data_IF_002726726096
#
_entry.id   IF_002726726096
#
_cell.length_a   1.000
_cell.length_b   1.000
_cell.length_c   1.000
_cell.angle_alpha   90.00
_cell.angle_beta   90.00
_cell.angle_gamma   90.00
#
_symmetry.space_group_name_H-M   'P 1'
#
loop_
_entity.id
_entity.type
_entity.pdbx_description
1 polymer ?
#
# COMPACT_ATOMS: atom_id res chain seq x y z
N UNK A 1 12.77 34.62 -4.13
CA UNK A 1 12.95 33.68 -2.68
C UNK A 1 12.76 32.01 -3.84
N UNK A 2 13.66 31.48 -3.61
CA UNK A 2 13.72 29.64 -4.52
C UNK A 2 13.63 28.88 -3.45
N UNK A 3 12.21 28.29 -3.75
CA UNK A 3 12.28 26.90 -2.46
C UNK A 3 12.33 25.96 -3.64
N UNK A 4 13.59 25.30 -2.95
CA UNK A 4 14.45 24.06 -3.33
C UNK A 4 13.52 22.70 -3.29
N UNK A 5 12.35 22.51 -4.28
CA UNK A 5 12.27 21.15 -3.97
C UNK A 5 13.07 19.71 -3.89
N UNK A 6 13.49 19.15 -2.95
CA UNK A 6 13.75 18.05 -2.20
C UNK A 6 13.29 16.73 -3.56
N UNK A 7 14.18 16.27 -4.16
CA UNK A 7 13.85 15.28 -5.12
C UNK A 7 13.27 13.98 -3.79
N UNK A 8 12.35 13.18 -3.17
CA UNK A 8 12.46 12.14 -2.78
C UNK A 8 12.40 11.26 -3.85
N UNK A 9 13.63 10.10 -3.56
CA UNK A 9 13.66 8.92 -4.24
C UNK A 9 13.29 7.95 -4.07
N UNK A 10 11.75 8.10 -4.50
CA UNK A 10 11.02 6.86 -4.48
C UNK A 10 12.12 5.21 -4.21
N UNK A 11 12.00 4.51 -3.48
CA UNK A 11 12.31 3.11 -2.78
C UNK A 11 11.37 2.39 -3.31
N UNK A 12 11.15 1.78 -4.40
CA UNK A 12 10.34 0.58 -4.62
C UNK A 12 10.31 -0.69 -3.48
N UNK A 13 9.85 -0.93 -2.22
CA UNK A 13 10.19 -1.62 -1.74
C UNK A 13 8.93 -2.86 -1.61
N UNK A 14 9.04 -3.84 -2.60
CA UNK A 14 7.86 -4.43 -2.64
C UNK A 14 7.76 -5.35 -1.36
N UNK A 15 6.57 -5.33 -0.98
CA UNK A 15 5.79 -5.92 0.40
C UNK A 15 5.82 -7.33 -0.56
N UNK A 16 6.54 -8.37 -0.05
CA UNK A 16 6.13 -9.54 -0.34
C UNK A 16 5.21 -10.41 0.68
N UNK A 17 4.40 -10.27 0.08
CA UNK A 17 3.17 -10.79 0.75
C UNK A 17 3.17 -12.41 0.95
N UNK A 18 4.02 -13.19 1.74
CA UNK A 18 4.30 -14.72 1.84
C UNK A 18 2.55 -15.62 1.85
N UNK A 19 2.72 -15.72 0.01
CA UNK A 19 1.46 -16.63 -0.15
C UNK A 19 1.69 -18.14 0.62
N UNK A 20 1.19 -18.62 1.32
CA UNK A 20 1.08 -19.74 2.02
C UNK A 20 0.98 -21.09 0.95
N UNK A 21 2.17 -21.51 0.35
CA UNK A 21 2.06 -22.16 -1.22
C UNK A 21 1.69 -23.46 -0.22
N UNK A 22 1.34 -24.50 -0.24
CA UNK A 22 1.14 -25.73 0.37
C UNK A 22 2.31 -26.78 -0.84
N UNK A 23 3.08 -27.17 -0.13
CA UNK A 23 4.55 -27.80 -0.74
C UNK A 23 3.94 -29.34 -1.55
N UNK A 24 3.38 -29.52 -2.84
CA UNK A 24 3.65 -30.94 -2.98
C UNK A 24 4.84 -31.79 -2.55
N UNK A 25 5.00 -32.40 -1.36
CA UNK A 25 6.23 -33.16 -1.41
C UNK A 25 6.97 -34.17 -2.34
N UNK A 26 8.03 -33.85 -3.16
CA UNK A 26 8.69 -34.60 -4.15
C UNK A 26 9.75 -35.69 -3.11
N UNK A 27 10.11 -36.74 -3.36
CA UNK A 27 11.06 -37.47 -2.49
C UNK A 27 12.51 -37.48 -3.16
N UNK A 28 12.85 -36.85 -2.21
CA UNK A 28 14.69 -36.62 -2.87
C UNK A 28 15.63 -35.76 -2.98
N UNK A 29 15.05 -34.63 -2.30
CA UNK A 29 16.25 -33.37 -1.87
C UNK A 29 16.10 -33.25 -0.54
N UNK A 30 17.54 -33.42 0.11
CA UNK A 30 17.76 -33.10 1.35
C UNK A 30 17.39 -31.51 1.46
N UNK A 31 16.34 -30.81 1.68
CA UNK A 31 16.29 -29.82 1.89
C UNK A 31 17.26 -29.13 3.15
N UNK A 32 18.44 -28.58 2.73
CA UNK A 32 18.99 -27.85 4.26
C UNK A 32 18.04 -27.35 4.93
N UNK A 33 17.81 -27.59 6.27
CA UNK A 33 16.80 -26.97 6.75
C UNK A 33 16.91 -25.15 6.93
N UNK A 34 16.19 -24.63 6.95
CA UNK A 34 16.64 -23.04 6.92
C UNK A 34 16.52 -23.31 8.24
N UNK A 35 17.82 -22.10 8.77
CA UNK A 35 18.03 -21.63 10.15
C UNK A 35 17.31 -21.35 11.07
N UNK A 36 16.31 -21.92 11.95
CA UNK A 36 15.54 -21.19 12.78
C UNK A 36 15.76 -20.22 13.82
N UNK A 37 15.08 -18.85 13.41
CA UNK A 37 15.38 -17.91 14.04
C UNK A 37 15.70 -17.99 15.51
N UNK A 38 16.68 -17.38 16.26
CA UNK A 38 16.45 -17.65 17.67
C UNK A 38 15.74 -17.12 18.39
N UNK A 39 14.92 -16.42 17.61
CA UNK A 39 14.02 -15.21 18.14
C UNK A 39 12.24 -16.13 18.28
N UNK A 40 11.89 -15.90 19.18
CA UNK A 40 10.15 -16.19 19.64
C UNK A 40 9.12 -15.27 19.65
N UNK A 41 8.11 -15.12 18.67
CA UNK A 41 7.32 -13.46 18.60
C UNK A 41 5.77 -14.22 19.04
N UNK A 42 5.46 -13.87 20.20
CA UNK A 42 3.68 -14.28 20.69
C UNK A 42 2.87 -13.01 21.09
N UNK A 43 2.09 -12.89 20.55
CA UNK A 43 0.77 -11.72 20.52
C UNK A 43 -0.05 -12.52 21.60
N UNK A 44 -0.11 -11.91 23.07
CA UNK A 44 -1.23 -12.22 23.94
C UNK A 44 -2.26 -12.20 23.26
N UNK A 45 -3.89 -12.95 23.95
CA UNK A 45 -4.86 -12.93 23.91
C UNK A 45 -5.42 -11.47 23.48
N UNK A 46 -6.08 -11.36 22.54
CA UNK A 46 -7.08 -9.94 22.07
C UNK A 46 -8.10 -10.33 22.55
N UNK A 47 -8.78 -9.18 23.05
CA UNK A 47 -10.05 -9.19 23.45
C UNK A 47 -11.31 -9.49 22.38
N UNK A 48 -12.48 -10.16 22.51
CA UNK A 48 -13.04 -10.87 21.70
C UNK A 48 -13.98 -9.56 20.75
N UNK A 49 -14.80 -10.25 19.91
CA UNK A 49 -15.22 -8.75 18.97
C UNK A 49 -14.97 -8.16 18.00
N UNK A 50 -15.37 -7.29 17.25
CA UNK A 50 -14.96 -6.66 16.38
C UNK A 50 -14.13 -5.26 16.87
N UNK A 51 -13.06 -4.79 16.06
CA UNK A 51 -12.80 -3.61 16.37
C UNK A 51 -13.56 -2.41 15.68
N UNK A 52 -14.28 -1.71 16.67
CA UNK A 52 -15.04 -0.39 16.05
C UNK A 52 -14.73 0.36 16.04
N UNK A 53 -14.98 1.24 14.56
CA UNK A 53 -14.25 2.35 14.52
C UNK A 53 -14.84 3.81 15.78
N UNK A 54 -14.12 4.23 15.92
CA UNK A 54 -14.05 5.63 17.13
C UNK A 54 -14.37 5.23 18.07
N UNK A 55 -14.19 3.67 18.19
CA UNK A 55 -14.41 2.79 19.77
C UNK A 55 -13.28 2.82 20.31
N UNK A 56 -13.76 1.39 21.60
CA UNK A 56 -12.14 1.49 22.46
C UNK A 56 -11.03 0.57 21.88
N UNK A 57 -9.61 1.07 22.03
CA UNK A 57 -8.70 -0.04 21.48
C UNK A 57 -9.09 -1.37 22.18
N UNK A 58 -8.55 -2.58 21.58
CA UNK A 58 -7.81 -3.92 22.04
C UNK A 58 -6.49 -3.27 22.24
N UNK A 59 -6.16 -4.23 23.60
CA UNK A 59 -5.18 -4.27 24.72
C UNK A 59 -4.77 -5.58 24.35
N UNK A 60 -3.55 -5.96 24.11
CA UNK A 60 -2.96 -7.00 23.86
C UNK A 60 -1.56 -6.97 24.17
N UNK A 61 -0.60 -8.02 24.81
CA UNK A 61 0.93 -8.76 24.98
C UNK A 61 1.91 -8.83 23.65
N UNK A 62 2.44 -7.77 23.45
CA UNK A 62 3.73 -8.36 22.40
C UNK A 62 4.85 -8.79 23.32
N UNK A 63 5.16 -10.42 22.91
CA UNK A 63 6.61 -10.68 23.57
C UNK A 63 7.43 -11.15 22.64
N UNK A 64 8.48 -10.82 22.69
CA UNK A 64 9.82 -11.45 21.83
C UNK A 64 10.67 -12.20 22.53
N UNK A 65 10.86 -13.58 22.67
CA UNK A 65 11.76 -14.31 23.40
C UNK A 65 13.28 -14.88 22.81
N UNK A 66 13.99 -13.97 23.42
CA UNK A 66 15.36 -14.82 22.74
C UNK A 66 15.94 -16.87 23.32
N UNK A 67 15.81 -17.02 22.96
CA UNK A 67 15.79 -19.07 22.97
C UNK A 67 17.17 -19.25 22.66
N UNK A 68 17.61 -18.52 22.52
CA UNK A 68 19.54 -18.57 22.33
C UNK A 68 20.32 -18.61 23.22
N UNK A 69 21.60 -18.90 23.20
CA UNK A 69 22.84 -18.89 24.38
C UNK A 69 23.32 -17.39 24.55
N UNK A 70 23.34 -16.58 23.75
CA UNK A 70 23.80 -15.26 23.14
C UNK A 70 22.69 -13.87 22.88
N UNK A 71 23.36 -13.43 23.49
CA UNK A 71 22.24 -11.50 22.70
C UNK A 71 22.07 -11.78 21.44
N UNK A 72 20.82 -11.35 21.21
CA UNK A 72 20.48 -10.90 19.94
C UNK A 72 20.16 -9.81 19.30
N UNK A 73 20.60 -9.37 18.19
CA UNK A 73 20.05 -7.85 17.70
C UNK A 73 18.82 -7.51 17.03
N UNK A 74 17.82 -7.36 16.61
CA UNK A 74 16.76 -7.08 16.20
C UNK A 74 16.08 -5.69 16.20
N UNK A 75 15.60 -5.83 14.64
CA UNK A 75 14.56 -4.54 14.37
C UNK A 75 13.50 -4.74 14.67
N UNK A 76 12.34 -4.25 14.96
CA UNK A 76 11.12 -4.21 14.22
C UNK A 76 10.08 -3.45 13.33
N UNK A 77 9.85 -4.27 12.84
CA UNK A 77 8.37 -3.40 11.47
C UNK A 77 7.14 -3.40 11.84
N UNK A 78 6.55 -2.57 12.30
CA UNK A 78 4.77 -2.84 12.12
C UNK A 78 4.28 -2.80 10.60
N UNK A 79 3.42 -3.76 10.43
CA UNK A 79 2.63 -3.53 9.26
C UNK A 79 0.85 -3.52 9.44
N UNK A 80 0.58 -2.56 8.61
CA UNK A 80 -1.00 -3.00 8.56
C UNK A 80 -1.53 -2.92 6.92
N UNK A 81 -2.61 -3.68 6.51
CA UNK A 81 -3.25 -3.48 5.64
C UNK A 81 -4.63 -3.93 5.81
N UNK A 82 -5.49 -3.25 4.67
CA UNK A 82 -6.99 -3.55 4.82
C UNK A 82 -7.21 -4.07 3.40
N UNK A 83 -8.49 -4.58 3.27
CA UNK A 83 -8.95 -5.51 2.33
C UNK A 83 -10.31 -4.77 1.38
N UNK A 84 -9.90 -3.15 1.91
CA UNK A 84 -11.46 -2.67 1.36
C UNK A 84 -11.73 -1.79 -0.18
N UNK A 85 -12.25 -1.09 -0.33
CA UNK A 85 -12.39 -0.25 -1.64
C UNK A 85 -11.56 1.08 -1.46
N UNK A 86 -11.09 0.98 -0.45
CA UNK A 86 -10.29 2.38 -0.13
C UNK A 86 -8.62 2.05 1.01
N UNK A 87 -7.51 2.49 0.71
CA UNK A 87 -6.03 2.05 1.30
C UNK A 87 -6.58 3.26 2.67
N UNK A 88 -5.52 2.16 3.14
CA UNK A 88 -5.30 2.71 4.62
C UNK A 88 -4.35 3.92 4.61
N UNK A 89 -5.31 5.30 5.39
CA UNK A 89 -3.95 6.46 6.13
C UNK A 89 -3.70 6.41 7.24
N UNK A 90 -2.44 6.65 8.17
CA UNK A 90 -2.01 6.88 9.47
C UNK A 90 -3.15 7.18 10.47
N UNK A 91 -4.29 8.05 9.75
CA UNK A 91 -5.21 8.86 10.59
C UNK A 91 -5.93 7.39 10.67
N UNK A 92 -6.45 6.39 10.23
CA UNK A 92 -7.63 5.31 10.33
C UNK A 92 -7.04 4.57 11.52
N UNK A 93 -5.71 4.62 11.61
CA UNK A 93 -5.71 3.59 13.25
C UNK A 93 -4.91 4.57 14.14
N UNK A 94 -4.97 4.34 15.10
CA UNK A 94 -4.26 4.71 16.42
C UNK A 94 -3.65 3.25 17.31
N UNK A 95 -2.33 3.65 17.02
CA UNK A 95 -1.52 2.74 17.69
C UNK A 95 -0.68 3.33 18.92
N UNK A 96 -0.48 2.65 20.11
CA UNK A 96 0.37 3.18 21.13
C UNK A 96 1.01 1.00 22.01
N UNK A 97 2.55 1.76 21.91
CA UNK A 97 3.14 0.49 22.20
C UNK A 97 3.77 0.76 23.44
N UNK A 98 3.66 0.55 24.40
CA UNK A 98 4.30 0.69 26.16
C UNK A 98 4.98 0.06 26.55
N UNK A 99 5.85 -0.18 26.74
CA UNK A 99 7.05 -0.65 27.52
C UNK A 99 6.53 -1.52 28.71
N UNK A 100 6.36 -3.13 29.20
CA UNK A 100 6.26 -3.47 30.24
C UNK A 100 7.31 -4.42 30.98
N UNK A 101 8.28 -4.77 30.21
CA UNK A 101 9.28 -5.42 30.20
C UNK A 101 10.17 -5.51 29.50
N UNK A 102 10.42 -3.66 28.73
CA UNK A 102 11.23 -3.97 27.69
C UNK A 102 12.06 -2.37 28.46
N UNK A 103 13.10 -2.14 27.20
CA UNK A 103 13.63 -1.23 27.03
C UNK A 103 12.91 0.01 26.72
N UNK A 104 12.88 1.05 27.41
CA UNK A 104 12.11 2.52 27.18
C UNK A 104 12.27 2.51 25.14
N UNK A 105 10.84 2.64 24.70
CA UNK A 105 10.71 2.54 23.38
C UNK A 105 10.08 3.47 22.61
N UNK A 106 10.28 3.76 21.30
CA UNK A 106 9.85 5.40 20.50
C UNK A 106 8.91 3.91 19.36
N UNK A 107 7.54 4.49 18.84
CA UNK A 107 6.91 4.06 18.05
C UNK A 107 7.13 5.62 16.94
N UNK A 108 7.36 5.36 15.65
CA UNK A 108 6.80 5.88 14.87
C UNK A 108 5.85 5.41 13.92
N UNK A 109 4.69 5.47 13.41
CA UNK A 109 3.63 4.79 12.55
C UNK A 109 2.85 5.98 11.85
N UNK A 110 2.77 5.42 10.47
CA UNK A 110 1.99 5.99 9.87
C UNK A 110 1.34 4.96 8.70
N UNK A 111 1.17 6.02 7.83
CA UNK A 111 0.19 5.73 6.34
C UNK A 111 1.72 5.52 5.04
N UNK A 112 1.80 4.59 4.86
CA UNK A 112 2.58 4.56 3.58
C UNK A 112 1.79 3.24 2.75
N UNK A 113 2.06 3.82 1.17
CA UNK A 113 1.63 2.96 -0.28
C UNK A 113 0.27 2.22 0.15
N UNK A 114 -0.46 2.88 0.53
CA UNK A 114 -1.83 2.71 0.70
C UNK A 114 -2.13 1.12 2.25
N UNK A 115 -1.02 1.19 2.99
CA UNK A 115 -1.12 0.34 3.94
C UNK A 115 -0.57 0.88 5.18
N UNK A 116 -0.44 0.72 6.09
CA UNK A 116 0.16 1.10 7.28
C UNK A 116 1.66 0.70 7.54
N UNK A 117 2.66 1.72 7.92
CA UNK A 117 3.96 0.62 8.05
C UNK A 117 4.38 1.68 9.77
N UNK A 118 5.00 1.24 10.51
CA UNK A 118 5.79 1.67 11.28
C UNK A 118 7.14 0.96 11.70
N UNK A 119 7.98 1.45 12.76
CA UNK A 119 8.50 1.00 13.33
C UNK A 119 8.93 1.08 14.92
N UNK A 120 9.24 0.20 15.56
CA UNK A 120 9.53 0.20 16.91
C UNK A 120 10.85 0.08 17.44
N UNK A 121 11.41 1.34 18.15
CA UNK A 121 12.94 1.00 18.33
C UNK A 121 13.29 1.76 19.66
N UNK A 122 14.24 0.88 20.46
CA UNK A 122 15.30 1.44 21.57
C UNK A 122 15.10 3.43 21.55
N UNK A 123 14.36 4.08 22.54
CA UNK A 123 14.28 5.64 23.21
C UNK A 123 15.57 6.44 23.03
N UNK A 124 16.58 5.68 23.47
CA UNK A 124 17.86 5.82 23.58
C UNK A 124 19.05 4.83 22.09
N UNK A 125 18.75 6.01 21.55
CA UNK A 125 19.43 5.15 20.13
C UNK A 125 19.86 5.45 19.34
N UNK A 126 20.21 5.53 18.06
CA UNK A 126 19.64 5.69 16.23
C UNK A 126 18.34 5.46 16.39
N UNK A 127 17.86 6.84 15.42
CA UNK A 127 16.39 6.11 14.61
C UNK A 127 16.68 4.79 13.69
N UNK A 128 15.45 4.05 13.97
CA UNK A 128 15.23 2.88 13.61
C UNK A 128 16.16 1.67 14.11
N UNK A 129 16.95 1.75 15.50
CA UNK A 129 17.87 1.19 15.97
C UNK A 129 17.30 0.09 16.45
N UNK A 130 18.06 -0.87 16.45
CA UNK A 130 17.64 -2.48 16.88
C UNK A 130 18.10 -2.20 18.60
N UNK A 131 17.20 -3.32 19.22
CA UNK A 131 17.00 -3.79 20.14
C UNK A 131 17.86 -4.52 20.27
N UNK A 132 18.66 -4.61 21.68
CA UNK A 132 19.60 -6.01 22.15
C UNK A 132 18.92 -6.71 23.39
N UNK A 133 18.64 -7.76 22.47
CA UNK A 133 17.89 -9.04 23.88
C UNK A 133 18.69 -10.26 24.28
N UNK A 134 19.03 -10.00 25.55
CA UNK A 134 19.53 -10.88 26.10
C UNK A 134 19.57 -12.33 26.16
N UNK A 135 21.06 -13.37 26.47
CA UNK A 135 20.53 -14.65 26.20
C UNK A 135 19.07 -15.53 26.86
N UNK A 136 18.29 -16.13 26.30
CA UNK A 136 16.92 -16.56 27.45
C UNK A 136 16.16 -15.72 27.62
N UNK A 137 16.15 -14.36 27.36
CA UNK A 137 15.42 -13.42 28.11
C UNK A 137 14.12 -12.76 27.71
N UNK A 138 13.17 -12.00 27.97
CA UNK A 138 12.16 -12.27 27.14
C UNK A 138 11.72 -10.71 27.33
N UNK A 139 11.26 -9.96 26.29
CA UNK A 139 10.87 -8.49 26.26
C UNK A 139 9.35 -8.32 26.09
N UNK A 140 8.46 -7.67 26.89
CA UNK A 140 7.51 -7.23 26.90
C UNK A 140 6.90 -5.80 26.76
N UNK A 141 6.10 -5.82 25.48
CA UNK A 141 5.03 -4.17 25.25
C UNK A 141 3.85 -4.65 25.49
N UNK A 142 2.87 -3.06 26.03
CA UNK A 142 1.51 -3.57 26.08
C UNK A 142 1.40 -2.49 24.69
N UNK A 143 0.52 -3.19 23.44
CA UNK A 143 -0.01 -3.19 22.54
C UNK A 143 -1.42 -2.01 22.44
N UNK A 144 -2.09 -1.43 21.98
CA UNK A 144 -3.04 -0.88 22.03
C UNK A 144 -3.21 -0.46 20.96
N UNK A 145 -3.93 -1.22 20.47
CA UNK A 145 -4.94 -1.06 18.77
C UNK A 145 -6.51 0.16 18.66
N UNK A 146 -6.63 0.73 18.06
CA UNK A 146 -7.94 1.05 17.61
C UNK A 146 -8.19 2.10 16.43
N UNK A 147 -8.90 1.43 15.88
CA UNK A 147 -10.01 1.98 14.52
C UNK A 147 -10.17 3.56 14.48
N UNK A 148 -9.97 4.44 14.00
CA UNK A 148 -10.40 5.85 14.52
C UNK A 148 -11.56 5.93 13.49
N UNK A 149 -12.58 6.99 13.83
CA UNK A 149 -13.47 7.57 13.03
C UNK A 149 -13.56 7.51 11.45
N UNK A 150 -12.31 7.75 11.42
CA UNK A 150 -11.93 8.08 9.83
C UNK A 150 -11.67 6.77 9.20
N UNK A 151 -11.30 5.29 9.77
CA UNK A 151 -11.81 3.96 9.48
C UNK A 151 -12.71 4.35 8.02
N UNK A 152 -12.42 3.86 6.91
CA UNK A 152 -12.71 3.96 5.44
C UNK A 152 -13.69 2.77 5.59
N UNK A 153 -14.98 3.36 4.50
CA UNK A 153 -16.18 2.73 4.38
C UNK A 153 -15.66 1.30 3.51
N UNK A 154 -16.62 0.35 3.45
CA UNK A 154 -17.02 -0.92 3.24
C UNK A 154 -15.89 -1.52 3.83
N UNK A 155 -14.84 -1.48 4.39
CA UNK A 155 -13.84 -2.30 5.16
C UNK A 155 -13.80 -3.19 6.40
N UNK A 156 -13.89 -4.49 6.49
CA UNK A 156 -14.33 -4.71 7.36
C UNK A 156 -13.30 -5.49 8.44
N UNK A 157 -12.19 -5.47 7.72
CA UNK A 157 -10.62 -6.27 8.38
C UNK A 157 -9.39 -5.15 8.08
N UNK A 158 -8.77 -5.78 9.38
CA UNK A 158 -7.57 -4.83 9.48
C UNK A 158 -6.64 -6.62 9.65
N UNK A 159 -5.34 -6.69 8.66
CA UNK A 159 -4.27 -7.36 9.19
C UNK A 159 -3.42 -6.36 9.60
N UNK A 160 -2.89 -6.86 10.76
CA UNK A 160 -1.92 -5.87 11.97
C UNK A 160 -0.71 -7.07 11.99
N UNK A 161 0.34 -6.60 11.77
CA UNK A 161 1.47 -7.43 11.91
C UNK A 161 2.39 -6.78 12.79
N UNK A 162 4.05 -7.59 13.67
CA UNK A 162 4.76 -7.45 13.32
C UNK A 162 5.87 -8.34 12.89
N UNK A 163 7.27 -7.47 12.22
CA UNK A 163 8.00 -8.44 11.50
C UNK A 163 9.51 -7.82 12.63
N UNK A 164 10.30 -9.28 12.68
CA UNK A 164 11.18 -8.95 13.72
C UNK A 164 12.18 -9.41 12.42
N UNK A 165 13.26 -8.33 12.60
CA UNK A 165 14.72 -8.76 11.63
C UNK A 165 16.26 -8.62 12.17
N UNK A 166 16.27 -9.97 12.37
CA UNK A 166 18.00 -10.35 13.13
C UNK A 166 18.83 -9.81 12.23
N UNK A 167 19.81 -9.03 12.88
CA UNK A 167 21.49 -8.84 11.84
C UNK A 167 21.70 -9.56 11.00
N UNK A 168 21.59 -11.08 11.31
CA UNK A 168 22.10 -11.85 10.74
C UNK A 168 20.78 -12.75 9.42
N UNK A 169 20.31 -11.21 8.71
CA UNK A 169 18.84 -11.38 7.98
C UNK A 169 17.62 -12.52 8.29
N UNK A 170 17.36 -13.15 9.51
CA UNK A 170 16.90 -13.66 9.78
C UNK A 170 15.54 -12.99 10.28
N UNK A 171 14.11 -13.52 9.31
CA UNK A 171 12.68 -12.68 9.70
C UNK A 171 12.39 -13.44 10.96
N UNK A 172 11.20 -13.03 11.40
CA UNK A 172 10.55 -13.78 12.15
C UNK A 172 9.00 -12.47 12.13
N UNK A 173 7.93 -13.03 11.70
CA UNK A 173 6.75 -12.70 11.93
C UNK A 173 5.36 -13.01 12.56
N UNK A 174 4.92 -12.27 13.34
CA UNK A 174 3.67 -12.37 13.82
C UNK A 174 2.00 -11.71 13.51
N UNK A 175 1.08 -12.16 13.07
CA UNK A 175 0.13 -11.23 12.62
C UNK A 175 -1.63 -11.46 13.13
N UNK A 176 -2.26 -10.38 13.09
CA UNK A 176 -3.41 -10.37 13.59
C UNK A 176 -4.09 -10.24 12.47
N UNK A 177 -5.33 -10.86 12.70
CA UNK A 177 -6.31 -10.52 11.62
C UNK A 177 -8.02 -10.23 12.12
N UNK A 178 -8.07 -9.01 12.36
CA UNK A 178 -8.68 -8.50 13.14
C UNK A 178 -10.14 -7.74 12.07
N UNK A 179 -11.46 -7.88 12.68
CA UNK A 179 -12.87 -7.90 12.47
C UNK A 179 -12.83 -6.29 12.95
N UNK A 180 -13.10 -5.21 11.63
CA UNK A 180 -13.30 -4.06 12.12
C UNK A 180 -15.05 -3.63 11.61
N UNK A 181 -15.59 -3.16 12.45
CA UNK A 181 -16.84 -2.62 12.76
C UNK A 181 -18.19 -3.91 12.70
N UNK A 182 -19.07 -3.71 12.24
CA UNK A 182 -20.05 -4.29 11.75
C UNK A 182 -19.75 -5.00 9.94
N UNK A 183 -20.07 -6.24 9.83
CA UNK A 183 -19.78 -6.16 8.40
C UNK A 183 -20.83 -5.95 6.95
N UNK A 184 -19.88 -5.65 6.38
CA UNK A 184 -20.54 -4.40 5.25
C UNK A 184 -21.28 -5.10 3.99
N UNK A 185 -22.56 -4.67 3.33
CA UNK A 185 -23.14 -5.50 2.41
C UNK A 185 -22.59 -4.51 0.93
N UNK A 186 -21.76 -3.40 0.77
CA UNK A 186 -21.27 -3.20 -0.28
C UNK A 186 -20.06 -3.72 -0.96
N UNK A 187 -20.04 -3.35 -2.45
CA UNK A 187 -19.20 -3.58 -3.20
C UNK A 187 -17.57 -3.05 -3.56
N UNK A 188 -16.87 -3.25 -4.33
CA UNK A 188 -16.02 -1.98 -4.63
C UNK A 188 -16.39 -0.30 -5.22
N UNK A 189 -15.28 0.43 -5.36
CA UNK A 189 -15.45 1.34 -6.35
C UNK A 189 -14.75 0.58 -7.74
N UNK A 190 -15.98 0.91 -8.86
CA UNK A 190 -15.95 0.12 -10.07
C UNK A 190 -15.07 1.10 -10.91
N UNK A 191 -14.26 0.72 -11.61
CA UNK A 191 -13.39 1.20 -12.43
C UNK A 191 -13.36 0.79 -14.15
N UNK A 192 -13.75 1.38 -15.00
CA UNK A 192 -13.66 1.35 -16.24
C UNK A 192 -12.74 2.20 -17.10
N UNK A 193 -11.79 1.43 -18.03
CA UNK A 193 -11.18 2.71 -19.18
C UNK A 193 -11.41 1.94 -20.13
N UNK A 194 -11.94 3.12 -21.11
CA UNK A 194 -12.64 2.52 -22.59
C UNK A 194 -11.84 3.71 -23.38
N UNK A 195 -12.44 3.49 -24.71
CA UNK A 195 -11.82 4.03 -26.01
C UNK A 195 -10.88 3.25 -27.07
N UNK A 196 -10.04 4.31 -27.62
CA UNK A 196 -9.55 3.60 -28.59
C UNK A 196 -8.25 3.04 -27.83
N UNK A 197 -7.33 2.19 -29.18
CA UNK A 197 -6.27 1.47 -28.84
C UNK A 197 -5.17 1.60 -29.72
N UNK A 198 -5.15 2.72 -30.25
CA UNK A 198 -4.08 2.91 -31.76
C UNK A 198 -3.75 4.46 -31.16
N UNK A 199 -2.63 4.97 -30.89
CA UNK A 199 -1.90 6.50 -30.41
C UNK A 199 -1.08 6.52 -32.06
N UNK A 200 -0.77 7.41 -33.22
CA UNK A 200 -0.40 7.79 -34.12
C UNK A 200 -0.12 8.92 -34.01
N UNK A 201 1.26 9.84 -35.17
CA UNK A 201 1.29 11.29 -35.29
C UNK A 201 0.34 11.79 -35.67
N UNK A 202 -0.08 12.87 -35.13
CA UNK A 202 -0.93 13.57 -35.71
C UNK A 202 -2.90 13.40 -35.19
N UNK A 203 -2.94 11.98 -34.55
CA UNK A 203 -4.08 11.46 -34.48
C UNK A 203 -3.80 11.65 -32.89
N UNK A 204 -4.78 11.90 -32.26
CA UNK A 204 -4.80 12.00 -30.70
C UNK A 204 -5.59 10.70 -30.69
N UNK A 205 -5.46 9.90 -29.51
CA UNK A 205 -6.54 8.86 -28.74
C UNK A 205 -7.14 9.04 -28.47
N UNK A 206 -8.63 8.92 -28.02
CA UNK A 206 -9.47 9.54 -27.02
C UNK A 206 -9.98 8.48 -25.94
N UNK A 207 -9.65 8.44 -24.95
CA UNK A 207 -10.25 7.63 -23.90
C UNK A 207 -10.90 8.04 -22.65
N UNK A 208 -11.80 7.11 -21.84
CA UNK A 208 -13.03 7.55 -21.06
C UNK A 208 -12.62 6.68 -19.63
N UNK A 209 -12.67 7.66 -18.84
CA UNK A 209 -12.06 6.51 -17.67
C UNK A 209 -12.92 7.17 -16.51
N UNK A 210 -14.24 5.79 -15.79
CA UNK A 210 -15.38 6.12 -15.58
C UNK A 210 -15.30 4.92 -14.24
N UNK A 211 -15.56 6.16 -13.29
CA UNK A 211 -15.83 5.58 -11.49
C UNK A 211 -17.00 5.50 -11.00
N UNK A 212 -17.00 4.29 -10.64
CA UNK A 212 -19.10 4.26 -10.00
C UNK A 212 -18.56 3.96 -8.22
N UNK A 213 -19.22 4.49 -6.92
CA UNK A 213 -18.94 3.86 -5.87
C UNK A 213 -19.99 3.21 -6.03
N UNK A 214 -19.70 1.45 -5.15
CA UNK A 214 -20.90 0.71 -4.95
C UNK A 214 -20.55 0.42 -3.66
N UNK A 215 -19.87 1.46 -2.76
CA UNK A 215 -19.51 0.67 -1.82
C UNK A 215 -20.08 0.52 -0.63
N UNK A 216 -21.75 1.01 -0.69
CA UNK A 216 -22.78 0.94 0.20
C UNK A 216 -23.15 2.12 1.14
N UNK A 217 -22.08 3.15 0.78
CA UNK A 217 -21.83 4.42 1.83
C UNK A 217 -21.09 5.33 0.59
N UNK A 218 -21.59 7.10 1.09
CA UNK A 218 -20.92 8.13 0.53
C UNK A 218 -19.31 7.80 1.22
N UNK A 219 -18.80 8.21 -0.18
CA UNK A 219 -17.20 8.19 0.23
C UNK A 219 -16.50 9.81 0.67
N UNK A 220 -16.07 9.57 1.57
CA UNK A 220 -15.68 10.75 2.47
C UNK A 220 -14.21 11.69 2.04
N UNK A 221 -13.53 10.44 1.82
CA UNK A 221 -12.08 10.60 1.73
C UNK A 221 -11.85 11.55 0.47
N UNK A 222 -10.56 12.39 0.70
CA UNK A 222 -10.47 12.92 -0.73
C UNK A 222 -9.22 12.00 -1.59
N UNK A 223 -9.96 11.73 -3.20
CA UNK A 223 -9.72 10.85 -3.36
C UNK A 223 -8.87 11.80 -5.00
N UNK A 224 -7.43 11.05 -5.88
CA UNK A 224 -7.08 12.36 -6.85
C UNK A 224 -6.70 10.79 -7.64
N UNK A 225 -7.45 10.65 -8.76
CA UNK A 225 -7.40 9.51 -9.68
C UNK A 225 -6.25 10.07 -10.83
N UNK A 226 -5.11 9.67 -10.96
CA UNK A 226 -4.32 9.18 -11.85
C UNK A 226 -4.32 8.47 -13.24
N UNK A 227 -3.31 8.83 -14.29
CA UNK A 227 -3.01 8.06 -15.08
C UNK A 227 -1.97 7.99 -14.67
N UNK A 228 -1.13 6.79 -15.73
CA UNK A 228 -0.11 6.48 -15.77
C UNK A 228 0.58 5.55 -16.92
N UNK A 229 1.31 5.82 -17.50
CA UNK A 229 2.06 4.42 -18.92
C UNK A 229 3.04 3.77 -18.08
N UNK A 230 3.16 2.32 -18.70
CA UNK A 230 3.97 1.39 -18.60
C UNK A 230 4.27 0.52 -19.43
N UNK A 231 5.68 0.25 -19.45
CA UNK A 231 5.63 -0.95 -20.47
C UNK A 231 5.39 -2.37 -19.93
N UNK A 232 4.57 -3.40 -20.65
CA UNK A 232 4.44 -4.54 -20.51
C UNK A 232 6.25 -4.85 -20.62
N UNK A 233 6.43 -6.30 -19.45
CA UNK A 233 8.05 -6.30 -19.10
C UNK A 233 8.91 -5.26 -18.52
N UNK A 234 8.47 -3.96 -18.36
CA UNK A 234 9.50 -2.66 -17.92
C UNK A 234 10.10 -2.29 -18.59
N UNK A 235 11.07 -1.36 -18.64
CA UNK A 235 12.02 -0.21 -19.43
C UNK A 235 11.70 0.82 -19.66
N UNK A 236 12.24 1.78 -20.72
CA UNK A 236 11.84 3.09 -20.78
C UNK A 236 10.96 2.74 -22.29
N UNK A 237 10.09 4.14 -22.62
CA UNK A 237 9.04 4.01 -23.73
C UNK A 237 9.97 4.72 -24.95
N UNK A 238 9.83 4.28 -25.97
CA UNK A 238 10.09 5.06 -26.95
C UNK A 238 9.47 6.64 -27.16
N UNK A 239 8.41 6.37 -27.08
CA UNK A 239 7.26 6.99 -27.26
C UNK A 239 7.31 8.48 -25.79
N UNK A 240 7.60 10.03 -26.10
CA UNK A 240 6.81 10.99 -25.50
C UNK A 240 5.36 11.25 -25.52
N UNK A 241 4.83 11.14 -24.70
CA UNK A 241 3.21 10.72 -24.85
C UNK A 241 2.80 12.03 -23.48
N UNK A 242 1.69 13.10 -24.36
CA UNK A 242 1.24 14.25 -23.60
C UNK A 242 -0.28 13.59 -23.40
N UNK A 243 -0.45 13.93 -22.19
CA UNK A 243 -2.20 13.74 -21.60
C UNK A 243 -2.81 14.59 -22.09
N UNK A 244 -4.09 15.32 -21.97
CA UNK A 244 -4.83 16.53 -22.22
C UNK A 244 -6.43 15.86 -21.47
N UNK A 245 -6.84 16.83 -20.46
CA UNK A 245 -8.39 16.73 -19.53
C UNK A 245 -9.06 17.56 -20.88
N UNK A 246 -9.98 17.04 -20.81
CA UNK A 246 -11.48 17.77 -21.60
C UNK A 246 -12.38 18.51 -20.49
N UNK A 247 -11.96 19.73 -20.21
CA UNK A 247 -12.54 20.62 -19.05
C UNK A 247 -13.57 21.53 -19.78
N UNK A 248 -14.56 21.58 -19.50
CA UNK A 248 -15.59 22.56 -19.86
C UNK A 248 -15.54 22.65 -21.62
N UNK A 249 -15.53 21.28 -21.94
CA UNK A 249 -15.51 21.04 -23.25
C UNK A 249 -13.64 22.41 -24.18
N UNK A 250 -13.17 21.90 -23.46
CA UNK A 250 -12.01 22.85 -23.52
C UNK A 250 -10.65 21.98 -23.37
N UNK A 251 -10.12 21.55 -23.97
CA UNK A 251 -8.61 20.53 -23.86
C UNK A 251 -7.72 20.95 -22.98
N UNK A 252 -7.30 20.73 -21.62
CA UNK A 252 -6.07 21.35 -20.88
C UNK A 252 -5.33 20.10 -20.66
N UNK A 253 -3.83 20.45 -21.09
CA UNK A 253 -3.06 19.91 -20.90
C UNK A 253 -2.65 19.43 -19.18
N UNK A 254 -2.45 18.09 -18.88
CA UNK A 254 -1.89 17.53 -17.65
C UNK A 254 -0.46 17.30 -17.57
N UNK A 255 -0.15 17.86 -16.11
CA UNK A 255 1.30 17.66 -16.17
C UNK A 255 1.53 16.19 -16.44
N UNK A 256 3.18 15.91 -17.25
CA UNK A 256 3.64 14.61 -17.43
C UNK A 256 4.36 13.71 -16.76
N UNK A 257 4.51 13.97 -15.63
CA UNK A 257 5.32 13.05 -15.07
C UNK A 257 4.15 12.30 -13.80
N UNK A 258 2.76 11.69 -14.82
CA UNK A 258 1.72 11.49 -14.08
C UNK A 258 0.61 12.05 -13.76
N UNK A 259 -0.06 12.22 -15.07
CA UNK A 259 -1.52 12.91 -15.09
C UNK A 259 -2.72 12.88 -13.56
N UNK A 260 -2.13 13.53 -12.94
CA UNK A 260 -3.32 13.69 -11.64
C UNK A 260 -4.50 14.36 -12.28
N UNK A 261 -5.33 13.62 -11.98
CA UNK A 261 -6.89 14.09 -12.56
C UNK A 261 -7.64 14.70 -11.80
N UNK A 262 -8.99 15.62 -11.97
CA UNK A 262 -9.43 16.66 -10.77
C UNK A 262 -9.89 15.11 -9.58
N UNK A 263 -10.01 15.85 -8.20
CA UNK A 263 -10.36 15.49 -7.22
C UNK A 263 -11.52 14.65 -7.33
N UNK A 264 -12.24 13.43 -7.16
CA UNK A 264 -13.63 12.72 -6.35
C UNK A 264 -14.32 14.24 -5.49
N UNK A 265 -15.61 14.00 -5.99
CA UNK A 265 -16.06 14.56 -5.19
C UNK A 265 -15.87 14.53 -3.06
N UNK A 266 -16.00 15.36 -2.63
CA UNK A 266 -15.77 15.48 -1.29
C UNK A 266 -16.61 14.45 -0.24
N UNK A 267 -18.05 13.91 -1.07
CA UNK A 267 -18.95 13.60 -0.52
C UNK A 267 -19.54 12.62 -2.04
N UNK A 268 -19.03 11.74 -2.31
CA UNK A 268 -18.90 10.73 -3.26
C UNK A 268 -20.21 9.70 -3.06
N UNK A 269 -21.49 10.12 -3.34
CA UNK A 269 -22.51 8.88 -2.47
C UNK A 269 -22.65 7.92 -3.43
N UNK A 270 -23.05 6.62 -2.83
CA UNK A 270 -23.21 5.27 -3.06
C UNK A 270 -24.11 5.35 -4.43
N UNK A 271 -23.77 4.67 -5.39
CA UNK A 271 -23.84 4.89 -6.91
C UNK A 271 -24.11 5.48 -7.97
N UNK A 272 -23.27 7.07 -7.41
CA UNK A 272 -22.66 7.92 -8.04
C UNK A 272 -21.75 7.56 -8.91
N UNK A 273 -21.87 7.86 -10.27
CA UNK A 273 -20.13 7.83 -11.25
C UNK A 273 -19.83 9.26 -11.88
N UNK A 274 -18.23 9.28 -11.60
CA UNK A 274 -17.41 10.41 -12.14
C UNK A 274 -16.71 10.06 -13.20
N UNK A 275 -16.49 10.54 -14.55
CA UNK A 275 -16.06 10.42 -15.44
C UNK A 275 -15.26 11.40 -15.93
N UNK A 276 -14.36 10.72 -16.59
CA UNK A 276 -13.14 11.94 -17.26
C UNK A 276 -12.74 11.57 -18.59
N UNK A 277 -12.63 12.32 -19.08
CA UNK A 277 -12.47 12.07 -20.42
C UNK A 277 -11.07 12.87 -20.92
N UNK A 278 -9.83 11.95 -21.46
CA UNK A 278 -8.69 12.42 -21.79
C UNK A 278 -8.30 11.63 -23.23
N UNK A 279 -7.54 13.06 -23.17
CA UNK A 279 -6.55 12.30 -24.86
C UNK A 279 -5.23 12.06 -24.54
N UNK A 280 -4.82 11.03 -25.46
CA UNK A 280 -2.84 11.08 -25.60
C UNK A 280 -2.88 11.41 -26.81
N UNK A 281 -1.76 12.30 -27.10
CA UNK A 281 -1.11 12.75 -28.11
C UNK A 281 0.46 12.34 -27.91
N UNK A 282 1.09 12.03 -29.22
CA UNK A 282 2.36 11.44 -29.24
C UNK A 282 2.78 12.86 -29.43
N UNK A 283 4.10 13.15 -29.09
CA UNK A 283 4.92 14.56 -28.97
C UNK A 283 6.24 13.97 -30.02
N UNK A 284 6.72 12.78 -29.41
CA UNK A 284 8.42 12.29 -29.68
C UNK A 284 8.05 10.65 -29.86
N UNK A 285 8.88 10.48 -30.65
CA UNK A 285 9.47 9.09 -30.64
C UNK A 285 11.18 9.16 -30.65
N UNK A 286 11.49 8.11 -30.17
CA UNK A 286 13.19 8.03 -30.39
C UNK A 286 13.53 7.78 -31.73
N UNK A 287 14.74 8.33 -31.75
CA UNK A 287 15.54 8.15 -33.09
C UNK A 287 15.63 6.26 -32.79
N UNK A 288 15.46 5.44 -34.34
CA UNK A 288 16.11 4.25 -34.37
C UNK A 288 14.95 3.70 -33.20
N UNK A 289 13.95 3.73 -32.59
CA UNK A 289 13.17 3.02 -32.05
C UNK A 289 12.55 2.05 -33.13
N UNK A 290 11.78 0.83 -32.69
CA UNK A 290 10.88 0.02 -33.51
C UNK A 290 9.37 0.68 -34.22
N UNK A 291 9.31 0.91 -35.54
CA UNK A 291 8.03 1.41 -35.67
C UNK A 291 6.65 1.30 -34.50
N UNK A 292 6.52 0.74 -34.12
CA UNK A 292 5.59 0.64 -32.75
C UNK A 292 6.07 0.11 -31.55
N UNK A 293 4.88 0.78 -30.53
CA UNK A 293 5.35 -0.43 -29.50
C UNK A 293 3.58 -0.47 -29.00
N UNK A 294 4.02 -1.57 -27.90
CA UNK A 294 2.79 -1.44 -26.87
C UNK A 294 2.83 -0.85 -25.80
N UNK A 295 2.39 -0.21 -25.41
CA UNK A 295 2.05 0.85 -23.30
C UNK A 295 0.79 0.56 -23.06
N UNK A 296 0.73 -0.21 -21.65
CA UNK A 296 -0.42 -0.28 -20.95
C UNK A 296 -0.86 1.65 -20.04
N UNK A 297 -2.13 1.57 -20.74
CA UNK A 297 -2.21 2.68 -19.55
C UNK A 297 -3.11 2.03 -18.51
N UNK A 298 -2.46 2.88 -17.49
CA UNK A 298 -3.49 2.70 -16.22
C UNK A 298 -4.04 3.35 -15.53
N UNK A 299 -5.28 3.37 -15.20
CA UNK A 299 -6.15 4.97 -14.61
C UNK A 299 -6.65 4.15 -13.12
N UNK A 300 -6.21 4.70 -12.11
CA UNK A 300 -6.62 4.30 -10.81
C UNK A 300 -7.07 5.47 -10.13
N UNK A 301 -7.95 5.17 -9.08
CA UNK A 301 -8.04 6.48 -7.89
C UNK A 301 -7.56 6.58 -6.46
N UNK A 302 -6.82 4.95 -6.73
CA UNK A 302 -5.82 4.81 -5.85
C UNK A 302 -4.66 4.23 -6.26
N UNK A 303 -3.31 4.53 -6.05
CA UNK A 303 -2.25 3.98 -6.11
C UNK A 303 -1.73 2.36 -6.24
N UNK A 304 -2.85 2.37 -5.07
CA UNK A 304 -2.36 0.98 -4.30
C UNK A 304 -3.57 -0.29 -4.02
N UNK A 305 -4.43 0.23 -5.14
CA UNK A 305 -5.62 -0.52 -5.83
C UNK A 305 -5.74 -1.12 -6.39
N UNK A 306 -6.51 -1.82 -7.36
CA UNK A 306 -6.89 -2.09 -8.69
C UNK A 306 -6.77 -0.98 -9.15
N UNK A 307 -6.12 -1.15 -10.31
CA UNK A 307 -6.65 -0.18 -12.13
C UNK A 307 -7.16 -0.80 -12.92
N UNK A 308 -8.13 0.36 -13.71
CA UNK A 308 -8.60 0.20 -14.59
C UNK A 308 -7.60 0.33 -15.97
N UNK A 309 -7.09 -0.90 -16.96
CA UNK A 309 -6.17 -1.14 -18.00
C UNK A 309 -6.77 -0.96 -19.11
N UNK A 310 -5.42 -0.63 -19.66
CA UNK A 310 -5.86 -0.59 -21.41
C UNK A 310 -4.38 -0.39 -22.42
N UNK A 311 -4.33 -1.94 -22.87
CA UNK A 311 -3.37 -1.96 -24.18
C UNK A 311 -3.26 -0.80 -24.96
N UNK A 312 -2.16 -0.17 -25.08
CA UNK A 312 -2.33 1.01 -26.50
C UNK A 312 -1.33 0.87 -27.10
N UNK A 313 -1.09 0.83 -28.46
CA UNK A 313 -0.34 0.49 -29.11
C UNK A 313 -0.10 1.66 -30.36
N UNK A 314 1.31 2.22 -29.99
CA UNK A 314 1.50 3.38 -30.20
C UNK A 314 2.56 3.27 -31.34
N UNK A 315 2.30 4.04 -32.71
CA UNK A 315 2.96 3.91 -34.20
C UNK A 315 3.51 5.35 -33.94
N UNK A 316 4.57 5.29 -35.04
CA UNK A 316 5.52 6.21 -35.77
C UNK A 316 5.36 5.93 -37.11
#
# INVERSE_FOLDING_TARGET
MSVRRARRKVLAGAVAVAAVSAAVALPGVAQAATPRSPLVVKLGQVQSGPLMPGGRAKVFDLSVTNTSGKAVAFTDEIGGSAHGALSLDGTDVRLNVTPVHAPASTLEFGGQDGGLLGFLYPKHGPVNGAFTLPAHATYTWKVSLAATKAWPVNDDRLFFGFNLDTKDGREVSRGLDLKVGTARTGGPITQTLTGGNVLSPGKPLVLHYTLTNRTGAAVTQTLEPWIIEQLPGGGSSAATIAYDLLEHGRWVQLDTDGAGLPKLPAHWANGQSVSYTFRMRLVRWDAGAPASQKVLIQAAYDPFLASADRLVTVTH
#
